data_IF_561821187268
#
_entry.id   IF_561821187268
#
_cell.length_a   1.000
_cell.length_b   1.000
_cell.length_c   1.000
_cell.angle_alpha   90.00
_cell.angle_beta   90.00
_cell.angle_gamma   90.00
#
_symmetry.space_group_name_H-M   'P 1'
#
loop_
_entity.id
_entity.type
_entity.pdbx_description
1 polymer ?
#
# COMPACT_ATOMS: atom_id res chain seq x y z
N UNK A 1 -19.68 -14.74 -14.32
CA UNK A 1 -18.45 -14.55 -14.16
C UNK A 1 -18.13 -14.73 -12.88
N UNK A 2 -16.97 -15.97 -12.72
CA UNK A 2 -16.41 -15.52 -11.30
C UNK A 2 -15.28 -14.88 -11.16
N UNK A 3 -15.38 -13.81 -10.07
CA UNK A 3 -14.60 -12.92 -9.79
C UNK A 3 -13.46 -13.43 -8.46
N UNK A 4 -12.50 -13.40 -7.96
CA UNK A 4 -11.80 -13.10 -7.00
C UNK A 4 -11.34 -11.21 -6.31
N UNK A 5 -11.41 -11.54 -5.14
CA UNK A 5 -10.49 -11.00 -4.65
C UNK A 5 -9.71 -10.74 -3.87
N UNK A 6 -8.80 -9.90 -4.54
CA UNK A 6 -7.22 -9.90 -3.37
C UNK A 6 -7.05 -8.96 -2.12
N UNK A 7 -7.89 -8.72 -1.92
CA UNK A 7 -8.03 -7.91 -0.40
C UNK A 7 -8.51 -8.18 0.23
N UNK A 8 -7.65 -7.83 1.60
CA UNK A 8 -7.84 -8.25 2.66
C UNK A 8 -9.07 -7.51 3.87
N UNK A 9 -9.69 -6.35 3.51
CA UNK A 9 -10.76 -5.53 3.72
C UNK A 9 -11.80 -5.41 2.65
N UNK A 10 -12.99 -5.05 3.52
CA UNK A 10 -14.35 -5.06 2.75
C UNK A 10 -14.29 -5.92 2.04
N UNK A 11 -14.17 -7.16 2.76
CA UNK A 11 -14.65 -8.62 2.08
C UNK A 11 -16.04 -8.54 1.41
N UNK A 12 -16.77 -8.23 2.69
CA UNK A 12 -18.24 -8.65 2.81
C UNK A 12 -19.31 -7.53 1.63
N UNK A 13 -18.25 -6.64 1.80
CA UNK A 13 -19.19 -5.34 1.03
C UNK A 13 -18.65 -5.62 -0.58
N UNK A 14 -17.55 -6.03 -1.19
CA UNK A 14 -17.17 -6.48 -2.43
C UNK A 14 -17.97 -7.95 -2.36
N UNK A 15 -18.38 -8.48 -1.66
CA UNK A 15 -19.40 -9.87 -1.91
C UNK A 15 -20.38 -9.57 -2.39
N UNK A 16 -20.90 -8.64 -1.39
CA UNK A 16 -22.08 -8.02 -1.75
C UNK A 16 -22.94 -7.38 -3.04
N UNK A 17 -21.59 -6.45 -3.00
CA UNK A 17 -21.70 -5.64 -5.09
C UNK A 17 -21.37 -6.33 -5.79
N UNK A 18 -20.42 -7.68 -5.63
CA UNK A 18 -20.28 -8.56 -7.04
C UNK A 18 -21.63 -9.81 -7.09
N UNK A 19 -22.36 -10.09 -6.07
CA UNK A 19 -23.61 -10.99 -5.82
C UNK A 19 -24.53 -9.87 -6.87
N UNK A 20 -24.95 -8.59 -6.15
CA UNK A 20 -25.88 -7.82 -6.70
C UNK A 20 -25.73 -7.43 -8.37
N UNK A 21 -24.30 -7.31 -8.91
CA UNK A 21 -24.05 -7.36 -10.36
C UNK A 21 -23.93 -8.72 -11.45
N UNK A 22 -24.34 -10.02 -10.52
CA UNK A 22 -24.93 -10.88 -11.10
C UNK A 22 -23.59 -11.74 -11.37
N UNK A 23 -22.41 -11.09 -10.60
CA UNK A 23 -20.59 -11.87 -10.46
C UNK A 23 -20.50 -13.19 -9.31
N UNK A 24 -19.89 -14.33 -9.25
CA UNK A 24 -19.60 -15.09 -8.48
C UNK A 24 -18.37 -15.02 -7.39
N UNK A 25 -18.58 -13.94 -6.38
CA UNK A 25 -17.50 -13.39 -5.44
C UNK A 25 -16.39 -14.94 -4.77
N UNK A 26 -15.10 -14.82 -5.20
CA UNK A 26 -14.07 -15.29 -4.50
C UNK A 26 -12.97 -14.84 -3.76
N UNK A 27 -13.18 -15.41 -2.20
CA UNK A 27 -12.40 -14.20 -1.55
C UNK A 27 -11.11 -14.68 -1.02
N UNK A 28 -10.48 -14.43 -1.80
CA UNK A 28 -8.42 -14.90 -1.91
C UNK A 28 -8.00 -13.76 -1.23
N UNK A 29 -7.72 -13.49 -0.61
CA UNK A 29 -6.68 -12.34 0.19
C UNK A 29 -5.32 -13.28 -0.02
N UNK A 30 -4.39 -12.34 -0.17
CA UNK A 30 -3.21 -12.78 -0.47
C UNK A 30 -2.23 -11.52 0.36
N UNK A 31 -2.56 -10.78 1.28
CA UNK A 31 -2.02 -10.48 2.54
C UNK A 31 -2.42 -9.97 4.08
N UNK A 32 -1.53 -10.36 4.60
CA UNK A 32 -2.50 -10.42 5.90
C UNK A 32 -1.57 -8.58 6.41
N UNK A 33 -2.09 -8.49 7.72
CA UNK A 33 -1.29 -7.32 8.10
C UNK A 33 -0.91 -7.42 9.62
N UNK A 34 -0.08 -7.39 10.20
CA UNK A 34 0.63 -7.72 11.36
C UNK A 34 1.39 -6.19 12.09
N UNK A 35 0.76 -6.10 13.02
CA UNK A 35 1.28 -4.73 13.81
C UNK A 35 2.68 -5.27 14.13
N UNK A 36 3.75 -4.57 13.78
CA UNK A 36 5.02 -4.85 13.86
C UNK A 36 5.53 -5.01 15.82
N UNK A 37 5.49 -6.02 16.69
CA UNK A 37 5.82 -6.05 18.00
C UNK A 37 6.91 -4.47 18.41
N UNK A 38 6.52 -3.65 19.28
CA UNK A 38 6.99 -2.44 19.67
C UNK A 38 8.66 -3.12 19.58
N UNK A 39 9.15 -4.38 20.48
CA UNK A 39 10.65 -4.50 20.80
C UNK A 39 11.30 -4.81 18.79
N UNK A 40 10.70 -5.06 17.88
CA UNK A 40 11.43 -5.26 16.60
C UNK A 40 11.75 -3.84 15.97
N UNK A 41 11.75 -2.86 16.83
CA UNK A 41 11.86 -1.21 16.45
C UNK A 41 12.42 -0.33 17.42
N UNK A 42 12.32 -0.92 18.86
CA UNK A 42 12.89 -0.40 19.91
C UNK A 42 14.06 0.55 19.41
N UNK A 43 15.37 0.14 18.95
CA UNK A 43 16.17 0.99 18.49
C UNK A 43 16.25 2.32 17.75
N UNK A 44 15.29 2.34 16.76
CA UNK A 44 14.87 3.12 16.01
C UNK A 44 13.61 4.10 16.67
N UNK A 45 13.12 3.88 17.42
CA UNK A 45 11.91 4.67 18.56
C UNK A 45 12.86 5.49 19.40
N UNK A 46 14.10 5.23 19.78
CA UNK A 46 15.27 5.34 20.77
C UNK A 46 15.92 6.41 20.07
N UNK A 47 16.08 5.80 18.67
CA UNK A 47 17.05 7.27 17.98
C UNK A 47 16.40 8.40 17.87
N UNK A 48 14.96 8.21 17.38
CA UNK A 48 13.85 9.01 17.28
C UNK A 48 13.62 10.41 18.46
N UNK A 49 13.93 9.33 19.37
CA UNK A 49 14.23 10.02 20.94
C UNK A 49 15.08 11.06 21.25
N UNK A 50 16.06 10.59 20.91
CA UNK A 50 17.10 11.72 20.82
C UNK A 50 17.23 12.82 19.86
N UNK A 51 16.40 12.75 18.98
CA UNK A 51 16.43 13.74 18.10
C UNK A 51 16.51 13.27 16.21
N UNK A 52 16.06 14.33 15.54
CA UNK A 52 15.80 14.11 14.14
C UNK A 52 15.71 15.67 13.12
N UNK A 53 16.26 15.94 12.51
CA UNK A 53 16.27 17.14 11.51
C UNK A 53 15.26 17.29 10.76
N UNK A 54 14.77 15.86 9.97
CA UNK A 54 13.82 16.02 9.69
C UNK A 54 12.35 14.78 9.97
N UNK A 55 11.38 14.84 9.88
CA UNK A 55 10.25 13.95 9.97
C UNK A 55 9.31 13.89 9.07
N UNK A 56 9.11 12.82 8.27
CA UNK A 56 8.32 12.43 6.88
C UNK A 56 7.05 11.31 7.16
N UNK A 57 6.11 11.63 7.50
CA UNK A 57 5.05 11.04 7.63
C UNK A 57 4.22 10.80 6.55
N UNK A 58 4.11 9.07 6.41
CA UNK A 58 3.55 8.72 4.87
C UNK A 58 1.89 8.31 5.24
N UNK A 59 1.62 7.99 6.39
CA UNK A 59 0.41 7.59 6.48
C UNK A 59 -0.21 8.19 8.11
N UNK A 60 -1.50 8.44 8.57
CA UNK A 60 -1.78 8.91 9.71
C UNK A 60 -2.20 7.86 10.64
N UNK A 61 -2.09 6.56 9.85
CA UNK A 61 -2.02 5.04 10.85
C UNK A 61 -1.01 5.02 11.53
N UNK A 62 0.04 5.28 11.07
CA UNK A 62 1.49 5.12 10.93
C UNK A 62 1.89 6.15 12.07
N UNK A 63 1.63 7.39 12.26
CA UNK A 63 2.02 8.44 12.97
C UNK A 63 1.52 8.36 14.23
N UNK A 64 0.16 8.02 14.26
CA UNK A 64 -0.35 7.53 15.54
C UNK A 64 0.16 6.37 16.42
N UNK A 65 0.36 5.11 15.56
CA UNK A 65 1.23 3.83 16.54
C UNK A 65 2.60 4.00 17.05
N UNK A 66 3.36 5.32 16.06
CA UNK A 66 4.64 5.28 16.13
C UNK A 66 4.80 6.21 17.76
N UNK A 67 3.48 7.26 17.90
CA UNK A 67 3.50 7.76 19.21
C UNK A 67 3.48 6.56 20.13
N UNK A 68 2.11 6.02 19.96
CA UNK A 68 1.99 4.72 21.36
C UNK A 68 3.10 4.33 21.35
N UNK A 69 3.94 3.51 20.30
CA UNK A 69 5.24 2.84 20.81
C UNK A 69 6.37 3.45 21.62
N UNK A 70 6.18 5.05 21.60
CA UNK A 70 6.77 5.82 22.00
C UNK A 70 6.23 5.93 23.68
N UNK A 71 5.21 5.59 23.91
CA UNK A 71 4.65 6.11 24.59
C UNK A 71 4.79 4.84 26.20
N UNK A 72 4.35 3.68 24.86
CA UNK A 72 4.74 2.32 25.23
C UNK A 72 6.43 1.53 26.44
N UNK A 73 7.11 2.36 25.63
CA UNK A 73 8.84 2.80 25.68
C UNK A 73 8.79 3.52 27.11
N UNK A 74 8.40 4.37 27.47
CA UNK A 74 8.68 5.95 28.01
C UNK A 74 8.92 6.60 27.35
N UNK A 75 9.25 6.94 26.25
CA UNK A 75 9.97 7.71 25.59
C UNK A 75 9.39 8.91 25.12
N UNK A 76 9.97 10.38 25.18
CA UNK A 76 8.91 11.28 24.40
C UNK A 76 9.47 11.81 22.93
N UNK A 77 8.84 11.30 21.76
CA UNK A 77 8.72 11.16 20.71
C UNK A 77 8.36 12.67 20.45
N UNK A 78 6.97 13.08 20.96
CA UNK A 78 6.32 14.62 20.30
C UNK A 78 7.73 15.68 20.68
N UNK A 79 8.22 15.83 21.80
CA UNK A 79 9.23 17.21 22.04
C UNK A 79 10.39 16.89 20.70
N UNK A 80 10.85 15.58 20.51
CA UNK A 80 12.10 15.95 18.63
C UNK A 80 11.40 15.67 17.94
N UNK A 81 10.37 15.52 17.69
CA UNK A 81 9.14 15.78 16.37
C UNK A 81 8.94 17.74 16.67
N UNK A 82 8.65 17.65 17.41
CA UNK A 82 8.24 19.12 17.42
C UNK A 82 9.18 20.34 17.14
N UNK A 83 10.65 19.81 17.38
CA UNK A 83 11.61 20.89 16.79
C UNK A 83 12.52 19.93 15.09
N UNK A 84 12.11 19.13 15.08
CA UNK A 84 12.16 18.51 13.02
C UNK A 84 11.64 19.36 12.24
N UNK A 85 12.37 19.83 11.01
CA UNK A 85 11.00 20.00 9.94
C UNK A 85 10.29 18.63 9.66
N UNK A 86 8.53 19.15 9.29
CA UNK A 86 8.22 17.74 9.71
C UNK A 86 7.08 17.77 8.46
N UNK A 87 7.27 16.78 7.29
CA UNK A 87 6.46 16.83 5.74
C UNK A 87 5.60 15.25 6.09
N UNK A 88 4.58 16.15 4.77
CA UNK A 88 3.20 14.93 5.32
C UNK A 88 2.97 14.46 3.48
N UNK A 89 2.91 13.48 3.64
CA UNK A 89 2.96 12.85 2.32
C UNK A 89 1.43 13.12 1.35
N UNK A 90 0.14 13.32 2.37
CA UNK A 90 -0.84 13.67 1.87
C UNK A 90 -1.64 14.09 3.08
N UNK A 91 -3.17 14.63 2.77
CA UNK A 91 -4.13 14.88 3.58
C UNK A 91 -4.03 13.90 4.99
N UNK A 92 -4.28 13.10 4.94
CA UNK A 92 -4.45 11.87 5.46
C UNK A 92 -3.27 12.28 7.33
N UNK A 93 -2.03 11.94 6.62
CA UNK A 93 -0.90 11.95 7.23
C UNK A 93 -0.99 13.34 7.95
N UNK A 94 -0.99 14.23 7.47
CA UNK A 94 -1.12 15.96 7.57
C UNK A 94 -2.25 16.15 9.05
N UNK A 95 -3.64 15.65 8.51
CA UNK A 95 -4.54 15.43 9.39
C UNK A 95 -4.15 14.86 11.24
N UNK A 96 -3.54 13.98 11.30
CA UNK A 96 -2.97 12.92 11.97
C UNK A 96 -2.12 13.77 12.91
N UNK A 97 -0.96 14.40 12.26
CA UNK A 97 -0.02 15.22 12.91
C UNK A 97 -0.46 16.47 13.41
N UNK A 98 -1.16 17.10 12.73
CA UNK A 98 -1.99 18.54 13.34
C UNK A 98 -2.76 18.13 14.50
N UNK A 99 -3.69 16.71 14.55
CA UNK A 99 -4.58 16.24 15.68
C UNK A 99 -3.60 16.02 17.02
N UNK A 100 -2.36 15.85 17.00
CA UNK A 100 -1.14 15.66 17.87
C UNK A 100 -0.55 16.56 18.31
N UNK A 101 -0.66 17.90 17.70
CA UNK A 101 0.34 19.40 17.86
C UNK A 101 1.52 19.64 17.50
N UNK A 102 1.23 18.31 15.98
CA UNK A 102 2.61 18.14 15.89
C UNK A 102 2.60 18.67 14.02
N UNK A 103 2.05 20.36 13.51
CA UNK A 103 1.63 20.78 12.24
C UNK A 103 2.59 20.24 11.21
N UNK A 104 2.54 19.89 10.20
CA UNK A 104 3.26 19.74 9.41
C UNK A 104 3.77 20.79 8.23
N UNK A 105 5.15 20.98 8.07
CA UNK A 105 5.97 22.39 7.69
C UNK A 105 5.02 22.15 5.92
N UNK A 106 4.82 21.49 5.59
CA UNK A 106 4.54 21.00 4.27
C UNK A 106 3.76 20.04 3.57
N UNK A 107 2.68 19.92 2.69
CA UNK A 107 1.85 18.47 2.53
C UNK A 107 1.61 18.38 1.41
N UNK A 108 2.30 16.65 1.10
CA UNK A 108 2.03 16.41 -0.68
C UNK A 108 0.63 16.03 -0.79
N UNK A 109 0.69 15.79 -2.13
CA UNK A 109 -0.90 15.22 -3.00
C UNK A 109 -1.61 13.74 -2.44
N UNK A 110 -0.43 12.90 -1.90
CA UNK A 110 -0.49 11.51 -1.31
C UNK A 110 0.44 10.69 -2.06
N UNK A 111 0.75 11.51 -3.27
CA UNK A 111 1.70 10.15 -3.52
C UNK A 111 3.27 10.77 -3.19
N UNK A 112 4.29 10.00 -3.10
CA UNK A 112 5.50 9.71 -2.59
C UNK A 112 6.57 11.11 -3.71
N UNK A 113 6.11 10.97 -5.11
CA UNK A 113 6.86 11.96 -5.94
C UNK A 113 6.39 13.34 -5.81
N UNK A 114 5.31 13.49 -5.03
CA UNK A 114 5.22 15.15 -4.64
C UNK A 114 5.76 15.46 -3.55
N UNK A 115 6.44 14.84 -2.84
CA UNK A 115 7.50 15.23 -1.54
C UNK A 115 8.65 15.57 -2.15
N UNK A 116 9.03 15.37 -3.16
CA UNK A 116 10.81 15.33 -4.11
C UNK A 116 10.94 17.15 -4.07
N UNK A 117 10.05 17.45 -4.28
CA UNK A 117 10.32 19.47 -4.41
C UNK A 117 10.27 19.88 -2.77
N UNK A 118 9.68 18.86 -1.91
CA UNK A 118 9.15 20.07 -0.75
C UNK A 118 10.29 19.33 -0.21
N UNK A 119 11.50 18.71 -0.22
CA UNK A 119 12.43 18.04 0.63
C UNK A 119 13.34 18.58 0.66
N UNK A 120 14.15 19.50 1.95
CA UNK A 120 15.16 20.44 2.03
C UNK A 120 16.46 20.32 1.95
N UNK A 121 17.49 21.02 1.19
CA UNK A 121 18.75 19.67 1.37
C UNK A 121 19.26 20.47 2.87
N UNK A 122 19.77 19.36 3.37
CA UNK A 122 20.63 19.39 4.37
C UNK A 122 21.34 18.07 4.79
N UNK A 123 22.93 18.16 5.85
CA UNK A 123 23.07 17.02 6.96
C UNK A 123 22.01 16.45 7.70
N UNK A 124 22.14 15.57 8.95
CA UNK A 124 21.79 14.92 9.91
C UNK A 124 20.99 13.81 9.27
N UNK A 125 19.51 13.98 10.11
CA UNK A 125 18.95 12.22 10.31
C UNK A 125 17.29 12.69 9.83
N UNK A 126 17.26 12.02 8.72
CA UNK A 126 15.72 11.65 8.62
C UNK A 126 14.81 11.02 8.72
N UNK A 127 14.12 10.93 10.13
CA UNK A 127 13.23 10.05 9.71
C UNK A 127 12.02 9.59 9.30
N UNK A 128 12.04 8.24 8.46
CA UNK A 128 10.78 8.20 7.65
C UNK A 128 10.03 7.08 8.33
N UNK A 129 8.49 7.45 8.51
CA UNK A 129 7.61 6.67 9.12
C UNK A 129 7.13 5.48 7.26
N UNK A 130 7.09 4.54 7.82
CA UNK A 130 6.86 3.53 6.74
C UNK A 130 5.98 2.90 6.98
N UNK A 131 5.13 2.25 5.83
CA UNK A 131 3.34 1.52 5.84
C UNK A 131 3.68 0.38 5.67
N UNK A 132 4.65 -0.60 5.70
CA UNK A 132 4.80 -2.00 5.90
C UNK A 132 5.74 -2.44 4.79
N UNK A 133 5.99 -1.24 3.84
CA UNK A 133 7.28 -1.83 2.79
C UNK A 133 8.36 -0.62 2.72
N UNK A 134 9.64 -0.96 2.45
CA UNK A 134 10.48 0.38 2.29
C UNK A 134 9.59 1.43 0.61
N UNK A 135 10.33 2.51 0.90
CA UNK A 135 10.07 3.89 -0.03
C UNK A 135 11.52 3.82 -0.47
N UNK A 136 11.92 3.24 -1.74
CA UNK A 136 13.35 3.67 -2.46
C UNK A 136 13.50 5.07 -3.27
N UNK A 137 12.33 5.42 -3.53
CA UNK A 137 12.24 6.87 -3.91
C UNK A 137 12.97 7.98 -3.73
N UNK A 138 11.57 7.76 -1.96
CA UNK A 138 12.42 8.81 -0.78
C UNK A 138 13.25 8.51 -0.17
N UNK A 139 13.88 7.26 0.06
CA UNK A 139 14.75 6.99 0.74
C UNK A 139 15.98 7.20 -0.13
N UNK A 140 16.56 7.61 -1.26
CA UNK A 140 17.56 7.62 -1.92
C UNK A 140 17.39 9.12 -2.30
N UNK A 141 16.16 9.45 -2.32
CA UNK A 141 15.73 11.25 -2.53
C UNK A 141 16.17 12.23 -0.93
N UNK A 142 16.09 11.30 0.18
CA UNK A 142 16.75 12.10 1.50
C UNK A 142 18.52 11.61 1.38
N UNK A 143 18.99 10.46 1.41
CA UNK A 143 20.30 10.12 1.35
C UNK A 143 20.96 11.32 0.41
N UNK A 144 20.73 11.85 -1.01
CA UNK A 144 20.69 12.99 -2.02
C UNK A 144 20.76 14.07 -1.54
N UNK A 145 19.57 14.60 -0.61
CA UNK A 145 19.44 15.82 0.08
C UNK A 145 20.42 15.44 1.20
N UNK A 146 21.23 14.87 1.58
CA UNK A 146 22.36 14.70 2.98
C UNK A 146 21.80 14.36 4.01
N UNK A 147 20.82 13.38 4.16
CA UNK A 147 20.46 12.65 5.21
C UNK A 147 20.88 11.42 5.49
N UNK A 148 20.86 11.05 6.81
CA UNK A 148 20.85 9.38 6.74
C UNK A 148 19.58 9.44 7.39
N UNK A 149 19.32 8.23 6.72
CA UNK A 149 17.53 8.13 6.92
C UNK A 149 17.06 7.39 8.00
N UNK A 150 16.41 7.21 8.84
CA UNK A 150 15.77 6.42 9.70
C UNK A 150 14.19 6.08 9.57
N UNK A 151 14.40 4.66 8.81
CA UNK A 151 13.40 4.02 8.90
C UNK A 151 12.31 3.72 10.11
N UNK A 152 10.69 4.19 10.19
CA UNK A 152 10.33 3.67 10.85
C UNK A 152 9.02 3.03 10.98
N UNK A 153 9.00 1.61 11.01
CA UNK A 153 8.21 0.69 10.19
C UNK A 153 7.38 -0.05 11.41
N UNK A 154 5.85 0.84 11.53
CA UNK A 154 5.16 0.40 13.24
C UNK A 154 4.29 -0.44 12.67
N UNK A 155 4.09 -0.87 11.23
CA UNK A 155 3.46 -2.29 10.95
C UNK A 155 3.96 -3.01 9.36
N UNK A 156 3.73 -4.00 9.70
CA UNK A 156 3.98 -4.89 7.99
C UNK A 156 2.89 -5.63 7.42
N UNK A 157 2.87 -4.99 5.79
CA UNK A 157 2.24 -5.91 5.00
C UNK A 157 3.11 -7.48 5.19
N UNK A 158 2.16 -8.57 5.59
CA UNK A 158 3.02 -9.94 4.84
C UNK A 158 2.09 -10.45 4.00
N UNK A 159 2.80 -11.35 3.19
CA UNK A 159 2.38 -12.37 2.11
C UNK A 159 1.24 -13.11 3.20
N UNK A 160 0.14 -13.49 2.80
CA UNK A 160 -0.25 -14.56 3.11
C UNK A 160 -0.22 -15.79 2.34
N UNK A 161 1.22 -16.63 2.83
CA UNK A 161 1.41 -18.15 1.61
C UNK A 161 0.22 -17.99 1.41
N UNK A 162 -0.89 -18.92 2.38
CA UNK A 162 -1.41 -20.06 2.13
C UNK A 162 -2.56 -19.01 0.67
N UNK A 163 -2.69 -17.89 1.40
CA UNK A 163 -3.97 -17.15 0.29
C UNK A 163 -3.19 -16.86 -0.93
N UNK A 164 -1.97 -16.75 -0.88
CA UNK A 164 -1.63 -16.62 -2.16
C UNK A 164 -1.05 -17.87 -3.14
N UNK A 165 -0.54 -18.86 -2.62
CA UNK A 165 -0.93 -20.17 -3.35
C UNK A 165 -2.42 -20.41 -3.84
N UNK A 166 -3.50 -20.21 -3.15
CA UNK A 166 -5.14 -20.34 -3.19
C UNK A 166 -5.00 -19.50 -4.71
N UNK A 167 -4.97 -18.41 -4.93
CA UNK A 167 -5.17 -17.35 -5.76
C UNK A 167 -4.24 -18.05 -6.79
N UNK A 168 -3.14 -18.53 -6.75
CA UNK A 168 -2.15 -18.36 -7.99
C UNK A 168 -2.99 -20.21 -8.73
N UNK A 169 -3.24 -20.93 -7.70
CA UNK A 169 -4.25 -22.19 -8.18
C UNK A 169 -5.21 -21.89 -9.06
N UNK A 170 -5.88 -21.04 -8.52
CA UNK A 170 -7.75 -21.03 -8.60
C UNK A 170 -7.31 -20.20 -10.19
N UNK A 171 -5.77 -19.17 -10.58
CA UNK A 171 -5.77 -18.56 -11.51
C UNK A 171 -5.56 -19.97 -12.84
N UNK A 172 -4.22 -20.29 -12.06
CA UNK A 172 -3.51 -21.06 -13.29
C UNK A 172 -4.51 -22.34 -13.86
N UNK A 173 -5.73 -22.80 -12.80
CA UNK A 173 -6.55 -23.71 -13.43
C UNK A 173 -8.02 -22.97 -13.87
N UNK A 174 -7.78 -21.99 -13.98
CA UNK A 174 -8.92 -21.29 -14.40
C UNK A 174 -10.55 -21.51 -13.81
N UNK A 175 -10.61 -21.51 -12.72
CA UNK A 175 -11.27 -21.49 -11.87
C UNK A 175 -11.80 -19.96 -11.15
N UNK A 176 -11.12 -18.80 -11.80
CA UNK A 176 -11.75 -17.77 -11.74
C UNK A 176 -11.32 -16.66 -13.22
N UNK A 177 -12.59 -16.30 -13.70
CA UNK A 177 -12.01 -15.32 -14.75
C UNK A 177 -11.60 -13.61 -14.93
N UNK A 178 -11.85 -13.20 -13.81
CA UNK A 178 -11.14 -11.50 -12.85
C UNK A 178 -10.54 -11.72 -12.02
N UNK A 179 -9.32 -11.12 -11.43
CA UNK A 179 -8.97 -10.97 -10.23
C UNK A 179 -8.90 -9.11 -9.97
N UNK A 180 -9.84 -9.53 -9.05
CA UNK A 180 -9.70 -7.53 -8.10
C UNK A 180 -8.79 -7.46 -7.46
N UNK A 181 -7.50 -6.53 -7.69
CA UNK A 181 -6.57 -5.81 -6.65
C UNK A 181 -6.86 -4.63 -6.80
N UNK A 182 -6.79 -4.34 -5.10
CA UNK A 182 -7.05 -2.99 -4.62
C UNK A 182 -5.65 -2.12 -4.19
N UNK A 183 -4.62 -2.74 -4.03
CA UNK A 183 -3.04 -2.41 -4.17
C UNK A 183 -2.12 -2.50 -4.74
N UNK A 184 -1.68 -2.38 -5.03
CA UNK A 184 -0.04 -2.21 -5.69
C UNK A 184 0.57 -3.55 -4.78
N UNK A 185 0.42 -3.52 -3.81
CA UNK A 185 1.25 -4.72 -2.95
C UNK A 185 0.67 -5.69 -3.02
N UNK A 186 -0.62 -6.11 -3.59
CA UNK A 186 -1.41 -7.55 -3.56
C UNK A 186 -0.94 -8.19 -5.14
N UNK A 187 -0.50 -7.32 -6.08
CA UNK A 187 0.17 -8.07 -7.24
C UNK A 187 1.84 -8.19 -6.86
N UNK A 188 2.13 -7.13 -6.03
CA UNK A 188 3.59 -7.42 -5.47
C UNK A 188 4.14 -9.10 -5.07
N UNK A 189 3.10 -8.97 -3.92
CA UNK A 189 3.01 -10.27 -3.39
C UNK A 189 2.80 -11.48 -3.66
N UNK A 190 1.79 -11.51 -4.43
CA UNK A 190 1.44 -11.96 -5.84
C UNK A 190 2.42 -12.87 -6.08
N UNK A 191 2.77 -11.99 -7.16
CA UNK A 191 4.37 -12.43 -8.32
C UNK A 191 5.32 -12.76 -7.40
N UNK A 192 5.61 -12.08 -6.47
CA UNK A 192 6.89 -12.29 -5.41
C UNK A 192 6.88 -13.74 -4.91
N UNK A 193 5.61 -14.20 -4.29
CA UNK A 193 5.13 -15.62 -3.74
C UNK A 193 4.93 -16.87 -4.92
N UNK A 194 4.59 -16.66 -5.90
CA UNK A 194 4.17 -17.28 -6.60
C UNK A 194 5.17 -18.89 -7.16
N UNK A 195 4.82 -20.08 -7.28
CA UNK A 195 5.50 -20.57 -7.59
C UNK A 195 6.18 -21.20 -9.05
N UNK A 196 4.83 -20.55 -9.94
CA UNK A 196 5.26 -20.29 -11.09
C UNK A 196 5.24 -18.73 -11.98
N UNK A 197 5.94 -17.88 -11.85
CA UNK A 197 5.38 -16.25 -12.12
C UNK A 197 5.51 -16.23 -13.63
N UNK A 198 5.77 -17.38 -14.56
CA UNK A 198 6.03 -16.88 -15.84
C UNK A 198 4.17 -17.29 -16.31
N UNK A 199 4.01 -18.61 -15.66
CA UNK A 199 2.42 -19.15 -16.26
C UNK A 199 1.14 -18.62 -15.25
N UNK A 200 1.72 -17.76 -14.35
CA UNK A 200 0.41 -16.65 -13.57
C UNK A 200 0.64 -15.39 -14.60
N UNK A 201 1.75 -14.93 -14.94
CA UNK A 201 1.79 -13.75 -16.19
C UNK A 201 0.99 -13.67 -17.33
N UNK A 202 1.08 -15.05 -17.85
CA UNK A 202 0.91 -15.68 -19.10
C UNK A 202 -0.93 -15.77 -18.76
N UNK A 203 -1.17 -16.30 -17.66
CA UNK A 203 -2.60 -16.43 -17.10
C UNK A 203 -3.69 -15.23 -17.05
N UNK A 204 -2.98 -14.17 -16.43
CA UNK A 204 -3.19 -12.88 -16.50
C UNK A 204 -3.70 -12.36 -18.02
N UNK A 205 -2.51 -12.43 -18.75
CA UNK A 205 -2.24 -11.85 -20.03
C UNK A 205 -3.72 -12.52 -21.08
N UNK A 206 -3.85 -13.97 -20.87
CA UNK A 206 -4.95 -14.40 -21.47
C UNK A 206 -6.15 -14.73 -21.09
N UNK A 207 -5.92 -15.73 -19.94
CA UNK A 207 -7.15 -16.47 -19.61
C UNK A 207 -8.24 -15.65 -18.33
N UNK A 208 -7.29 -15.17 -17.65
CA UNK A 208 -8.04 -14.35 -16.31
C UNK A 208 -7.62 -12.57 -16.71
N UNK A 209 -8.51 -11.97 -16.08
CA UNK A 209 -8.74 -10.36 -16.20
C UNK A 209 -8.06 -9.82 -15.10
N UNK A 210 -6.73 -9.50 -15.08
CA UNK A 210 -6.87 -7.95 -13.66
C UNK A 210 -7.71 -6.93 -13.42
N UNK A 211 -8.56 -6.64 -12.61
CA UNK A 211 -8.68 -5.21 -11.92
C UNK A 211 -8.33 -4.51 -11.61
N UNK A 212 -7.63 -3.80 -11.56
CA UNK A 212 -6.80 -2.67 -10.89
C UNK A 212 -7.69 -1.80 -10.36
N UNK A 213 -7.42 -1.30 -9.17
CA UNK A 213 -8.39 0.10 -8.24
C UNK A 213 -7.13 1.21 -8.26
N UNK A 214 -7.28 2.31 -8.97
CA UNK A 214 -6.10 2.87 -9.24
C UNK A 214 -4.80 3.05 -9.83
N UNK A 215 -4.28 3.59 -10.30
CA UNK A 215 -2.92 4.03 -11.24
C UNK A 215 -2.04 3.05 -11.13
N UNK A 216 -1.73 3.26 -9.74
CA UNK A 216 -0.10 2.73 -8.89
C UNK A 216 -0.61 1.24 -8.76
N UNK A 217 -1.75 0.92 -8.66
CA UNK A 217 -1.97 -0.56 -8.69
C UNK A 217 -1.96 -1.25 -10.40
N UNK A 218 -2.17 -0.48 -11.71
CA UNK A 218 -1.93 -0.77 -12.58
C UNK A 218 -0.58 -0.67 -13.19
N UNK A 219 0.29 -0.13 -12.40
CA UNK A 219 1.22 -0.02 -12.87
C UNK A 219 2.24 -0.99 -12.21
N UNK A 220 2.23 -1.14 -11.02
CA UNK A 220 2.57 -2.66 -10.33
C UNK A 220 2.47 -3.99 -11.14
N UNK A 221 1.27 -4.15 -12.00
CA UNK A 221 0.59 -5.18 -12.84
C UNK A 221 1.93 -5.10 -14.25
N UNK A 222 2.13 -3.95 -14.42
CA UNK A 222 3.00 -3.60 -15.57
C UNK A 222 4.25 -3.75 -15.87
N UNK A 223 5.03 -3.51 -14.45
CA UNK A 223 5.94 -4.02 -13.61
C UNK A 223 6.47 -5.65 -14.00
N UNK A 224 5.18 -6.12 -13.87
CA UNK A 224 5.48 -7.42 -13.98
C UNK A 224 4.84 -8.54 -14.81
N UNK A 225 4.51 -7.45 -16.06
CA UNK A 225 4.37 -8.04 -17.62
C UNK A 225 3.25 -8.14 -17.86
N UNK A 226 1.94 -7.97 -17.20
CA UNK A 226 1.00 -7.60 -17.45
C UNK A 226 -0.03 -6.71 -18.13
N UNK A 227 0.10 -6.76 -19.04
CA UNK A 227 -0.12 -5.21 -20.11
C UNK A 227 -1.97 -5.77 -20.87
N UNK A 228 -2.75 -6.78 -20.16
CA UNK A 228 -4.40 -6.93 -20.65
C UNK A 228 -4.75 -6.82 -18.86
N UNK A 229 -5.64 -6.15 -18.66
CA UNK A 229 -6.26 -5.72 -17.28
C UNK A 229 -7.50 -4.28 -17.64
N UNK A 230 -8.25 -4.01 -16.63
CA UNK A 230 -9.13 -3.24 -16.32
C UNK A 230 -8.27 -2.55 -15.06
N UNK A 231 -9.02 -1.10 -15.67
CA UNK A 231 -8.55 -0.16 -14.51
C UNK A 231 -9.33 1.03 -14.12
N UNK A 232 -9.65 1.55 -12.90
CA UNK A 232 -11.14 1.97 -12.59
C UNK A 232 -10.18 3.37 -12.06
N UNK A 233 -10.32 4.41 -12.54
CA UNK A 233 -9.75 5.87 -12.18
C UNK A 233 -10.76 6.07 -10.98
N UNK A 234 -11.53 5.49 -10.30
CA UNK A 234 -12.10 5.59 -9.03
C UNK A 234 -11.78 4.61 -7.94
N UNK A 235 -11.07 5.47 -6.55
CA UNK A 235 -11.31 4.32 -5.87
C UNK A 235 -12.23 3.62 -4.41
N UNK A 236 -13.23 2.92 -5.83
CA UNK A 236 -14.52 2.90 -5.24
C UNK A 236 -14.89 1.30 -5.36
N UNK A 237 -14.83 0.32 -4.62
CA UNK A 237 -14.88 -0.88 -5.31
C UNK A 237 -16.29 -1.29 -5.98
N UNK A 238 -17.44 -0.45 -5.77
CA UNK A 238 -18.81 -0.59 -6.47
C UNK A 238 -18.37 0.10 -7.81
N UNK A 239 -18.12 1.27 -8.10
CA UNK A 239 -17.58 1.82 -8.95
C UNK A 239 -16.93 1.38 -10.29
N UNK A 240 -15.85 0.42 -9.74
CA UNK A 240 -15.27 -0.25 -10.26
C UNK A 240 -15.81 -1.48 -11.07
N UNK A 241 -16.71 -2.28 -9.83
CA UNK A 241 -17.23 -3.14 -10.80
C UNK A 241 -18.08 -3.06 -11.22
N UNK A 242 -18.86 -1.94 -11.40
CA UNK A 242 -20.18 -1.43 -12.33
C UNK A 242 -19.89 -0.82 -13.60
N UNK A 243 -18.62 -0.19 -13.68
CA UNK A 243 -17.57 -0.16 -15.03
C UNK A 243 -17.48 -1.26 -15.60
N UNK A 244 -16.55 -2.41 -15.00
CA UNK A 244 -16.24 -3.32 -15.38
C UNK A 244 -17.30 -4.21 -16.15
N UNK A 245 -18.53 -4.08 -15.01
CA UNK A 245 -19.68 -5.28 -15.87
C UNK A 245 -20.17 -4.11 -17.22
N UNK A 246 -19.97 -3.33 -17.38
CA UNK A 246 -20.40 -2.47 -18.77
C UNK A 246 -19.43 -2.69 -19.92
N UNK A 247 -18.31 -2.80 -19.41
CA UNK A 247 -17.27 -3.25 -20.57
C UNK A 247 -17.63 -4.52 -20.79
N UNK A 248 -17.55 -5.43 -19.76
CA UNK A 248 -17.18 -6.89 -20.45
C UNK A 248 -18.98 -7.52 -21.23
N UNK A 249 -20.17 -6.66 -20.66
CA UNK A 249 -21.24 -6.67 -21.69
C UNK A 249 -21.23 -6.66 -22.53
N UNK A 250 -20.10 -5.34 -23.08
CA UNK A 250 -19.46 -4.82 -24.62
C UNK A 250 -18.96 -6.16 -25.25
N UNK A 251 -18.05 -6.63 -24.58
CA UNK A 251 -16.76 -7.24 -25.43
C UNK A 251 -17.90 -8.90 -25.53
N UNK A 252 -18.89 -9.12 -25.33
CA UNK A 252 -19.73 -10.69 -25.59
C UNK A 252 -20.98 -10.44 -26.76
N UNK A 253 -21.60 -9.26 -26.82
CA UNK A 253 -22.47 -9.03 -27.78
C UNK A 253 -21.57 -8.64 -29.58
N UNK A 254 -22.55 -9.90 -30.31
CA UNK A 254 -21.98 -10.50 -31.46
C UNK A 254 -21.64 -8.72 -32.46
#
# INVERSE_FOLDING_TARGET
MRIAYAGLRRKEEFKALAEKLGFTPLLLPVQATERVPVPEYTEALEALARGVDLFLATTGVGVKDLLQAGEALGLDLKRPLQQAHRLARGEKAARALRALGLPPHATGDGTSPSLLPLLPEGPGRAALQLYGKPLPLLERALEERGFQVLPLLPYRHLPDLEGLRRLEEAVLRGEVEAVAFVAALQVEFLFEGARDPEALREALNTRVLPLAVGRVTADALREWGVERFFVSETERLGAMLQAFRKEAVWATSP
#
